data_IF_811128258525
#
_entry.id   IF_811128258525
#
_cell.length_a   1.000
_cell.length_b   1.000
_cell.length_c   1.000
_cell.angle_alpha   90.00
_cell.angle_beta   90.00
_cell.angle_gamma   90.00
#
_symmetry.space_group_name_H-M   'P 1'
#
loop_
_entity.id
_entity.type
_entity.pdbx_description
1 polymer ?
#
# COMPACT_ATOMS: atom_id res chain seq x y z
N UNK A 1 7.66 4.27 -14.30
CA UNK A 1 7.52 3.14 -13.63
C UNK A 1 7.31 4.35 -12.10
N UNK A 2 6.52 3.53 -11.32
CA UNK A 2 6.21 4.38 -10.08
C UNK A 2 6.85 3.50 -8.74
N UNK A 3 7.17 3.60 -7.89
CA UNK A 3 6.91 2.71 -6.33
C UNK A 3 6.99 3.26 -5.30
N UNK A 4 5.74 3.17 -4.92
CA UNK A 4 6.05 3.47 -3.11
C UNK A 4 5.57 2.46 -2.15
N UNK A 5 6.15 2.91 -1.13
CA UNK A 5 5.92 2.39 -0.27
C UNK A 5 4.65 2.56 0.61
N UNK A 6 3.52 1.68 1.58
CA UNK A 6 2.68 2.65 1.95
C UNK A 6 2.41 1.49 3.23
N UNK A 7 2.02 2.10 4.37
CA UNK A 7 2.21 1.43 6.03
C UNK A 7 0.64 1.59 5.54
N UNK A 8 -0.34 0.23 6.03
CA UNK A 8 -1.77 0.47 6.06
C UNK A 8 -1.96 -0.40 7.41
N UNK A 9 -3.07 0.45 7.84
CA UNK A 9 -3.17 0.16 9.26
C UNK A 9 -4.90 -0.93 9.39
N UNK A 10 -4.28 -2.32 9.46
CA UNK A 10 -5.71 -2.98 9.56
C UNK A 10 -6.57 -2.25 11.25
N UNK A 11 -8.01 -3.07 11.16
CA UNK A 11 -8.88 -2.92 12.01
C UNK A 11 -8.39 -3.90 12.82
N UNK A 12 -8.00 -4.38 14.47
CA UNK A 12 -7.83 -4.94 15.22
C UNK A 12 -7.75 -6.74 14.72
N UNK A 13 -8.60 -7.51 14.72
CA UNK A 13 -8.11 -8.69 14.27
C UNK A 13 -8.14 -9.61 13.18
N UNK A 14 -8.23 -8.31 12.13
CA UNK A 14 -8.69 -8.60 10.72
C UNK A 14 -7.60 -8.35 10.13
N UNK A 15 -6.41 -8.02 10.31
CA UNK A 15 -5.39 -8.20 9.39
C UNK A 15 -4.87 -9.33 8.67
N UNK A 16 -5.51 -10.54 8.91
CA UNK A 16 -5.30 -11.27 7.67
C UNK A 16 -6.04 -10.90 6.51
N UNK A 17 -7.28 -10.24 7.00
CA UNK A 17 -8.26 -10.69 5.72
C UNK A 17 -7.95 -9.54 4.68
N UNK A 18 -6.86 -8.46 5.60
CA UNK A 18 -6.81 -7.34 4.86
C UNK A 18 -5.51 -7.70 4.09
N UNK A 19 -4.41 -8.48 4.24
CA UNK A 19 -3.54 -9.06 3.61
C UNK A 19 -4.21 -9.85 2.77
N UNK A 20 -4.85 -10.53 3.00
CA UNK A 20 -5.79 -11.01 1.87
C UNK A 20 -6.46 -10.35 0.42
N UNK A 21 -6.83 -9.37 0.95
CA UNK A 21 -7.29 -8.36 0.10
C UNK A 21 -5.95 -7.19 -0.50
N UNK A 22 -5.18 -7.52 -0.12
CA UNK A 22 -4.22 -6.43 -0.11
C UNK A 22 -3.57 -7.67 -2.12
N UNK A 23 -3.80 -8.57 -1.17
CA UNK A 23 -2.69 -9.65 -2.24
C UNK A 23 -3.45 -9.95 -3.56
N UNK A 24 -4.83 -9.43 -3.79
CA UNK A 24 -6.20 -9.44 -5.46
C UNK A 24 -5.63 -8.14 -5.58
N UNK A 25 -5.39 -7.35 -5.15
CA UNK A 25 -5.01 -5.81 -6.22
C UNK A 25 -3.49 -5.78 -6.51
N UNK A 26 -3.98 -5.87 -8.08
CA UNK A 26 -2.83 -5.70 -9.10
C UNK A 26 -2.03 -4.42 -8.51
N UNK A 27 -0.52 -4.91 -8.49
CA UNK A 27 0.57 -4.07 -8.03
C UNK A 27 1.11 -3.59 -6.96
N UNK A 28 0.30 -4.53 -6.15
CA UNK A 28 0.70 -4.22 -4.15
C UNK A 28 1.51 -5.81 -4.85
N UNK A 29 2.24 -5.79 -3.72
CA UNK A 29 3.38 -6.37 -3.11
C UNK A 29 3.54 -6.41 -1.32
N UNK A 30 2.57 -7.28 -0.63
CA UNK A 30 3.04 -7.23 0.70
C UNK A 30 3.98 -7.72 1.37
N UNK A 31 5.10 -6.49 1.84
CA UNK A 31 6.49 -6.43 2.62
C UNK A 31 6.54 -7.34 3.72
N UNK A 32 6.01 -6.77 4.86
CA UNK A 32 6.08 -7.26 6.03
C UNK A 32 4.84 -6.32 7.25
N UNK A 33 4.80 -7.19 7.91
CA UNK A 33 4.02 -6.77 8.72
C UNK A 33 5.10 -6.62 10.66
N UNK A 34 4.95 -5.02 10.92
CA UNK A 34 5.33 -4.80 11.88
C UNK A 34 4.96 -5.28 13.46
N UNK A 35 5.89 -4.86 14.26
CA UNK A 35 5.08 -5.43 15.97
C UNK A 35 4.09 -4.82 16.39
N UNK A 36 3.78 -3.73 15.38
CA UNK A 36 1.94 -2.78 16.23
C UNK A 36 1.37 -3.80 14.76
N UNK A 37 1.37 -4.32 13.98
CA UNK A 37 0.14 -4.97 13.16
C UNK A 37 0.63 -4.18 12.25
N UNK A 38 1.21 -3.05 12.18
CA UNK A 38 1.04 -2.42 10.06
C UNK A 38 1.31 -3.27 9.34
N UNK A 39 1.10 -3.31 8.27
CA UNK A 39 1.07 -3.93 7.33
C UNK A 39 2.17 -3.06 6.02
N UNK A 40 2.92 -3.47 5.90
CA UNK A 40 4.00 -2.45 5.33
C UNK A 40 3.89 -3.31 3.34
N UNK A 41 3.40 -2.41 2.69
CA UNK A 41 3.37 -2.82 0.97
C UNK A 41 3.88 -1.89 -0.15
N UNK A 42 4.55 -2.54 -0.76
CA UNK A 42 5.21 -2.00 -1.87
C UNK A 42 4.03 -2.14 -3.53
N UNK A 43 4.12 -0.77 -3.63
CA UNK A 43 2.94 -0.32 -4.68
C UNK A 43 3.45 0.07 -6.12
N UNK A 44 3.85 -0.89 -7.27
CA UNK A 44 4.51 -0.66 -8.41
C UNK A 44 3.82 -0.47 -9.68
N UNK A 45 3.98 0.87 -10.30
CA UNK A 45 2.36 1.16 -11.52
C UNK A 45 3.71 1.79 -12.31
N UNK A 46 2.99 1.59 -13.44
CA UNK A 46 3.35 2.78 -14.36
C UNK A 46 3.49 4.73 -14.14
N UNK A 47 3.16 4.84 -13.22
CA UNK A 47 2.56 6.06 -13.03
C UNK A 47 2.10 6.40 -11.81
N UNK A 48 2.69 7.69 -11.49
CA UNK A 48 2.11 8.59 -9.97
C UNK A 48 0.73 8.38 -10.10
N UNK A 49 -0.20 8.39 -10.69
CA UNK A 49 -1.40 8.69 -10.75
C UNK A 49 -2.49 7.06 -10.21
N UNK A 50 -1.72 6.28 -11.13
CA UNK A 50 -2.17 5.01 -10.41
C UNK A 50 -1.65 4.31 -9.20
N UNK A 51 -0.61 5.02 -8.40
CA UNK A 51 0.02 4.90 -7.07
C UNK A 51 -1.51 5.40 -6.11
N UNK A 52 -1.51 6.23 -6.90
CA UNK A 52 -2.81 7.33 -6.38
C UNK A 52 -4.33 6.36 -5.95
N UNK A 53 -4.36 6.02 -7.37
CA UNK A 53 -5.61 5.17 -7.59
C UNK A 53 -5.57 3.79 -6.33
N UNK A 54 -4.93 3.24 -6.63
CA UNK A 54 -4.55 2.13 -5.84
C UNK A 54 -4.83 1.89 -4.51
N UNK A 55 -3.70 3.62 -4.05
CA UNK A 55 -3.87 3.81 -2.19
C UNK A 55 -5.54 4.16 -1.82
N UNK A 56 -6.24 5.26 -2.74
CA UNK A 56 -7.92 4.97 -3.06
C UNK A 56 -8.41 3.79 -2.31
N UNK A 57 -8.33 2.79 -3.31
CA UNK A 57 -8.74 1.31 -2.76
C UNK A 57 -8.12 0.44 -1.85
N UNK A 58 -7.11 1.01 -1.54
CA UNK A 58 -6.93 0.30 0.16
C UNK A 58 -7.49 0.69 1.35
N UNK A 59 -7.50 1.90 0.99
CA UNK A 59 -8.32 2.55 1.67
C UNK A 59 -9.72 2.91 1.86
N UNK A 60 -10.63 2.15 0.50
CA UNK A 60 -11.77 1.42 0.57
C UNK A 60 -12.36 0.31 0.94
N UNK A 61 -10.92 -0.37 1.43
CA UNK A 61 -11.39 -1.67 1.52
C UNK A 61 -11.87 -1.86 3.19
N UNK A 62 -12.92 -2.75 3.34
CA UNK A 62 -12.95 -3.22 4.80
C UNK A 62 -12.03 -3.46 5.53
N UNK A 63 -12.08 -2.95 7.04
CA UNK A 63 -11.30 -3.42 7.90
C UNK A 63 -10.15 -2.36 8.18
N UNK A 64 -9.81 -1.67 7.06
CA UNK A 64 -8.23 -0.86 7.01
C UNK A 64 -9.00 0.50 7.73
N UNK A 65 -8.16 0.84 8.96
CA UNK A 65 -8.56 2.25 9.20
C UNK A 65 -7.84 3.43 8.65
N UNK A 66 -6.96 3.04 8.26
CA UNK A 66 -5.88 3.94 6.98
C UNK A 66 -4.52 3.47 6.32
N UNK A 67 -4.22 4.41 5.56
CA UNK A 67 -3.37 3.97 4.62
C UNK A 67 -2.36 5.13 4.75
N UNK A 68 -0.71 5.05 4.92
CA UNK A 68 0.13 6.61 5.13
C UNK A 68 1.19 6.11 4.17
N UNK A 69 1.32 7.04 3.26
CA UNK A 69 2.91 7.14 2.32
C UNK A 69 4.07 6.74 3.00
N UNK A 70 4.43 6.40 2.69
CA UNK A 70 5.81 5.99 3.65
C UNK A 70 7.37 5.96 2.42
N UNK A 71 7.24 5.93 1.36
CA UNK A 71 8.32 6.05 0.19
C UNK A 71 7.42 6.01 -0.84
N UNK A 72 7.92 7.18 -2.05
CA UNK A 72 7.73 7.04 -3.46
C UNK A 72 8.83 7.49 -4.33
N UNK A 73 8.97 6.83 -5.20
CA UNK A 73 9.54 7.33 -5.86
C UNK A 73 9.42 6.82 -7.27
N UNK A 74 9.63 7.63 -8.31
CA UNK A 74 9.25 7.67 -10.08
C UNK A 74 10.80 7.99 -10.82
N UNK A 75 10.96 6.57 -11.21
CA UNK A 75 12.52 6.21 -11.82
C UNK A 75 12.51 7.18 -12.91
N UNK A 76 11.83 7.92 -13.27
CA UNK A 76 11.58 8.92 -15.26
C UNK A 76 11.57 10.76 -14.53
N UNK A 77 11.86 10.40 -12.93
CA UNK A 77 11.36 11.82 -12.40
C UNK A 77 12.71 12.43 -11.50
N UNK A 78 13.78 13.40 -11.76
CA UNK A 78 14.35 13.62 -11.09
C UNK A 78 14.09 13.76 -9.18
N UNK A 79 14.49 13.28 -8.63
CA UNK A 79 14.62 13.65 -6.97
C UNK A 79 15.25 14.81 -6.90
N UNK A 80 14.33 16.04 -5.97
CA UNK A 80 14.39 17.57 -6.16
C UNK A 80 14.90 17.24 -4.56
#
# INVERSE_FOLDING_TARGET
MAIASMIVQPAGEHINTVIAALEDICGITVHSVTTKEEIIIVVETDSLAEVTQIASQVEQLSHVLGVFPAYISTADEPLS
#
